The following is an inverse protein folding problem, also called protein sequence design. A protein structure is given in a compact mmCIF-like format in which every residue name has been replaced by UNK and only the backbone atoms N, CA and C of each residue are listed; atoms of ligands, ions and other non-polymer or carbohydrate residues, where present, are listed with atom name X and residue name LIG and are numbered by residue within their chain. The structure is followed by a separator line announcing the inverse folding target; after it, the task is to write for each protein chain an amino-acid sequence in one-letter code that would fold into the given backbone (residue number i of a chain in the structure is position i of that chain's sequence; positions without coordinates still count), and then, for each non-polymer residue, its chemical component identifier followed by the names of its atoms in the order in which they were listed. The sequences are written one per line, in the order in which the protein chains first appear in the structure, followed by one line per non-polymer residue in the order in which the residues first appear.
data_IF_388335064707
#
_entry.id   IF_388335064707
#
_cell.length_a   1.000
_cell.length_b   1.000
_cell.length_c   1.000
_cell.angle_alpha   90.00
_cell.angle_beta   90.00
_cell.angle_gamma   90.00
#
_symmetry.space_group_name_H-M   'P 1'
#
loop_
_entity.id
_entity.type
_entity.pdbx_description
1 polymer ?
#
# COMPACT_ATOMS: atom_id res chain seq x y z
N UNK A 1 11.07 14.71 18.15
CA UNK A 1 11.93 15.28 18.18
C UNK A 1 12.94 15.19 19.02
N UNK A 2 14.07 14.70 19.27
CA UNK A 2 14.89 14.64 20.34
C UNK A 2 15.21 15.27 21.34
N UNK A 3 15.43 15.22 22.72
CA UNK A 3 15.13 15.92 23.70
C UNK A 3 16.07 17.54 23.61
N UNK A 4 16.92 17.50 23.08
CA UNK A 4 17.87 18.49 23.34
C UNK A 4 17.75 19.30 21.75
N UNK A 5 16.48 19.29 20.61
CA UNK A 5 16.33 19.95 19.63
C UNK A 5 14.93 21.02 20.26
N UNK A 6 14.52 20.24 21.52
CA UNK A 6 13.16 21.33 21.50
C UNK A 6 13.25 22.34 22.19
N UNK A 7 13.01 23.69 21.49
CA UNK A 7 12.76 24.82 21.76
C UNK A 7 11.97 25.04 23.78
N UNK A 8 12.07 26.33 24.25
CA UNK A 8 11.12 26.28 24.87
C UNK A 8 9.63 26.26 24.14
N UNK A 9 8.98 25.57 25.40
CA UNK A 9 7.62 25.45 24.93
C UNK A 9 7.22 24.41 23.62
N UNK A 10 8.04 23.76 23.03
CA UNK A 10 7.76 22.53 22.33
C UNK A 10 7.79 20.83 23.11
N UNK A 11 6.94 20.32 22.68
CA UNK A 11 6.85 18.47 23.38
C UNK A 11 7.33 18.07 22.36
N UNK A 12 8.12 17.22 22.74
CA UNK A 12 8.78 16.13 22.29
C UNK A 12 8.39 15.09 21.16
N UNK A 13 6.67 14.52 21.56
CA UNK A 13 5.71 14.05 21.02
C UNK A 13 4.53 14.81 21.37
N UNK A 14 3.33 14.70 20.35
CA UNK A 14 2.34 15.29 20.14
C UNK A 14 1.72 14.22 19.43
N UNK A 15 0.88 13.16 20.61
CA UNK A 15 -0.16 11.94 19.85
C UNK A 15 -1.49 13.00 19.79
N UNK A 16 -1.83 12.60 18.41
CA UNK A 16 -3.34 13.19 18.41
C UNK A 16 -4.35 12.10 17.89
N UNK A 17 -5.04 11.96 18.81
CA UNK A 17 -5.98 11.06 18.51
C UNK A 17 -7.13 11.51 17.64
N UNK A 18 -7.28 10.96 16.16
CA UNK A 18 -8.57 11.38 15.72
C UNK A 18 -9.61 11.18 16.32
N UNK A 19 -10.87 12.20 16.52
CA UNK A 19 -11.74 12.10 17.12
C UNK A 19 -12.62 11.71 15.64
N UNK A 20 -13.79 11.02 15.89
CA UNK A 20 -14.95 10.65 14.81
C UNK A 20 -16.02 11.23 14.81
N UNK A 21 -16.12 12.11 14.02
CA UNK A 21 -17.35 13.45 14.17
C UNK A 21 -18.68 13.19 14.08
N UNK A 22 -18.60 11.72 13.57
CA UNK A 22 -19.91 11.14 13.62
C UNK A 22 -20.05 9.58 13.77
N UNK A 23 -21.18 9.00 14.39
CA UNK A 23 -20.52 7.22 14.30
C UNK A 23 -19.77 6.90 15.11
N UNK A 24 -19.16 7.54 16.12
CA UNK A 24 -17.77 7.13 16.99
C UNK A 24 -18.30 6.03 17.86
N UNK A 25 -19.17 5.71 18.04
CA UNK A 25 -19.86 4.60 19.12
C UNK A 25 -19.57 3.32 18.63
N UNK A 26 -19.59 3.34 17.15
CA UNK A 26 -19.66 2.25 15.90
C UNK A 26 -18.21 2.09 15.52
N UNK A 27 -17.86 3.04 15.06
CA UNK A 27 -16.15 3.12 15.13
C UNK A 27 -15.42 2.42 15.92
N UNK A 28 -15.43 2.82 16.79
CA UNK A 28 -14.78 2.25 17.81
C UNK A 28 -15.07 0.85 18.42
N UNK A 29 -15.78 0.02 17.76
CA UNK A 29 -16.40 -1.29 17.77
C UNK A 29 -15.74 -2.24 17.20
N UNK A 30 -15.26 -1.62 15.24
CA UNK A 30 -15.11 -2.14 14.42
C UNK A 30 -13.31 -2.18 14.09
N UNK A 31 -12.84 -2.98 13.32
CA UNK A 31 -11.41 -3.29 13.02
C UNK A 31 -10.80 -1.71 13.13
N UNK A 32 -9.47 -2.09 13.11
CA UNK A 32 -8.04 -0.96 12.53
C UNK A 32 -8.76 0.21 13.35
N UNK A 33 -8.91 0.53 14.42
CA UNK A 33 -8.79 1.72 15.34
C UNK A 33 -10.14 2.08 14.68
N UNK A 34 -11.44 1.70 14.01
CA UNK A 34 -12.38 2.22 13.61
C UNK A 34 -12.37 2.74 12.01
N UNK A 35 -11.17 2.51 11.79
CA UNK A 35 -11.10 2.78 10.20
C UNK A 35 -12.07 2.32 8.89
N UNK A 36 -12.30 0.76 9.85
CA UNK A 36 -12.67 -0.18 8.76
C UNK A 36 -14.35 -0.02 8.42
N UNK A 37 -14.86 0.72 9.74
CA UNK A 37 -16.13 1.17 9.37
C UNK A 37 -16.73 2.57 8.59
N UNK A 38 -15.67 3.46 8.39
CA UNK A 38 -16.08 4.13 7.56
C UNK A 38 -16.24 4.12 6.14
N UNK A 39 -14.93 2.47 5.90
CA UNK A 39 -15.27 2.36 4.48
C UNK A 39 -15.97 1.50 4.08
N UNK A 40 -17.02 0.91 4.79
CA UNK A 40 -18.19 -0.13 4.79
C UNK A 40 -19.13 1.47 4.75
N UNK A 41 -19.16 2.20 5.63
CA UNK A 41 -20.40 3.17 5.99
C UNK A 41 -20.36 3.83 4.64
N UNK A 42 -19.13 4.63 4.30
CA UNK A 42 -18.88 5.38 2.60
C UNK A 42 -19.83 5.01 1.42
N UNK A 43 -18.79 3.25 1.63
CA UNK A 43 -19.42 2.55 -0.01
C UNK A 43 -20.91 2.76 0.18
N UNK A 44 -21.62 2.30 1.51
CA UNK A 44 -23.03 1.77 2.04
C UNK A 44 -23.76 3.04 1.37
N UNK A 45 -23.45 4.35 1.86
CA UNK A 45 -24.07 5.62 1.69
C UNK A 45 -24.10 5.75 -0.08
N UNK A 46 -23.05 5.53 -0.55
CA UNK A 46 -23.05 6.39 -2.17
C UNK A 46 -23.88 5.85 -2.77
N UNK A 47 -23.94 4.28 -2.63
CA UNK A 47 -24.79 3.59 -3.55
C UNK A 47 -26.55 3.96 -3.05
N UNK A 48 -26.49 4.13 -1.38
CA UNK A 48 -27.87 4.76 -1.04
C UNK A 48 -28.22 5.83 -1.68
N UNK A 49 -27.37 6.63 -1.79
CA UNK A 49 -27.60 8.58 -2.28
C UNK A 49 -27.62 8.37 -3.66
N UNK A 50 -26.98 7.63 -4.26
CA UNK A 50 -26.50 7.77 -5.49
C UNK A 50 -25.36 8.79 -6.06
N UNK A 51 -24.84 9.32 -4.48
CA UNK A 51 -23.54 10.69 -5.04
C UNK A 51 -22.23 9.86 -4.99
N UNK A 52 -21.72 10.52 -5.78
CA UNK A 52 -20.40 9.86 -5.80
C UNK A 52 -19.67 9.43 -4.90
N UNK A 53 -18.97 8.75 -4.42
CA UNK A 53 -17.97 8.08 -3.22
C UNK A 53 -16.55 9.49 -3.18
N UNK A 54 -16.33 9.57 -2.08
CA UNK A 54 -14.61 10.12 -1.88
C UNK A 54 -13.86 9.58 -2.75
N UNK A 55 -13.73 8.35 -2.66
CA UNK A 55 -12.67 7.62 -3.14
C UNK A 55 -13.55 6.90 -4.30
N UNK A 56 -13.34 7.58 -5.66
CA UNK A 56 -14.06 6.95 -6.85
C UNK A 56 -12.60 6.48 -7.39
N UNK A 57 -12.97 5.55 -9.02
CA UNK A 57 -12.01 4.84 -9.36
C UNK A 57 -10.50 5.45 -9.50
N UNK A 58 -10.66 6.80 -9.70
CA UNK A 58 -9.49 7.57 -10.51
C UNK A 58 -8.93 7.82 -9.33
N UNK A 59 -9.20 7.93 -7.81
CA UNK A 59 -8.38 8.40 -6.67
C UNK A 59 -8.23 6.84 -6.77
N UNK A 60 -8.44 5.89 -6.15
CA UNK A 60 -8.61 4.34 -5.87
C UNK A 60 -6.60 4.28 -6.81
N UNK A 61 -7.11 4.38 -8.49
CA UNK A 61 -6.15 3.76 -8.55
C UNK A 61 -4.83 5.06 -8.88
N UNK A 62 -4.83 6.30 -8.20
CA UNK A 62 -3.57 7.00 -7.90
C UNK A 62 -2.85 6.84 -7.24
N UNK A 63 -3.78 6.47 -6.10
CA UNK A 63 -3.24 5.79 -4.86
C UNK A 63 -2.46 4.44 -5.12
N UNK A 64 -2.85 3.31 -5.87
CA UNK A 64 -2.63 2.29 -6.00
C UNK A 64 -0.58 2.31 -7.04
N UNK A 65 -1.16 3.20 -8.24
CA UNK A 65 -0.29 3.39 -9.24
C UNK A 65 1.10 3.92 -8.76
N UNK A 66 0.76 4.93 -7.41
CA UNK A 66 2.03 5.27 -6.70
C UNK A 66 3.08 4.47 -6.52
N UNK A 67 2.60 2.95 -5.96
CA UNK A 67 2.95 1.84 -5.52
C UNK A 67 4.11 1.41 -6.60
N UNK A 68 3.23 1.50 -8.03
CA UNK A 68 3.49 0.95 -9.13
C UNK A 68 4.93 1.69 -9.76
N UNK A 69 4.57 2.76 -9.40
CA UNK A 69 5.57 3.49 -10.12
C UNK A 69 7.27 3.67 -9.16
N UNK A 70 7.10 3.64 -7.39
CA UNK A 70 7.69 3.17 -6.83
C UNK A 70 8.22 2.25 -7.22
N UNK A 71 8.16 1.50 -7.49
CA UNK A 71 9.61 -0.18 -8.11
C UNK A 71 9.75 0.01 -9.25
N UNK A 72 9.26 0.72 -10.36
CA UNK A 72 10.23 1.32 -11.61
C UNK A 72 10.82 2.09 -11.18
N UNK A 73 10.89 3.14 -10.16
CA UNK A 73 11.84 4.15 -9.87
C UNK A 73 12.79 3.39 -9.08
N UNK A 74 12.63 2.20 -8.22
CA UNK A 74 13.49 1.72 -7.65
C UNK A 74 14.43 1.07 -8.19
N UNK A 75 14.04 0.32 -9.37
CA UNK A 75 14.79 -0.36 -10.21
C UNK A 75 15.80 0.83 -11.28
N UNK A 76 15.26 1.81 -11.30
CA UNK A 76 15.83 3.02 -12.19
C UNK A 76 16.89 3.68 -11.10
N UNK A 77 17.38 3.46 -10.03
CA UNK A 77 18.50 4.15 -9.46
C UNK A 77 17.31 5.10 -8.85
N UNK A 78 16.69 4.95 -8.17
CA UNK A 78 15.43 6.00 -7.49
C UNK A 78 15.38 7.19 -8.22
N UNK A 79 15.50 7.06 -9.55
CA UNK A 79 15.07 8.26 -10.69
C UNK A 79 13.75 8.34 -10.36
N UNK A 80 13.22 9.45 -10.54
CA UNK A 80 12.04 10.39 -10.60
C UNK A 80 11.28 9.44 -11.54
N UNK A 81 9.76 9.29 -11.61
CA UNK A 81 9.00 8.73 -12.18
C UNK A 81 7.70 9.45 -12.52
N UNK A 82 7.25 9.66 -13.26
CA UNK A 82 5.79 10.30 -13.45
C UNK A 82 4.90 9.42 -12.60
N UNK A 83 3.95 10.28 -12.20
CA UNK A 83 2.75 9.62 -11.46
C UNK A 83 1.70 10.35 -12.88
N UNK A 84 1.43 9.27 -13.81
CA UNK A 84 -0.22 9.55 -14.54
C UNK A 84 -1.09 10.12 -14.14
N UNK A 85 -2.25 10.89 -14.89
CA UNK A 85 -3.18 11.45 -14.49
C UNK A 85 -4.33 10.44 -15.32
N UNK A 86 -4.66 9.36 -14.93
CA UNK A 86 -5.82 8.52 -15.85
C UNK A 86 -6.83 8.97 -15.96
N UNK A 87 -7.18 10.55 -15.40
CA UNK A 87 -8.55 11.37 -15.67
C UNK A 87 -8.54 11.64 -17.37
N UNK A 88 -7.30 11.28 -17.87
CA UNK A 88 -7.30 11.82 -19.32
C UNK A 88 -7.05 10.93 -19.70
N UNK A 89 -7.99 10.86 -20.86
CA UNK A 89 -8.19 9.14 -21.66
C UNK A 89 -6.86 9.56 -22.99
N UNK A 90 -6.28 9.96 -22.83
CA UNK A 90 -5.05 10.39 -23.54
C UNK A 90 -3.66 9.87 -22.86
N UNK A 91 -3.83 10.04 -21.82
CA UNK A 91 -2.69 9.79 -21.31
C UNK A 91 -3.44 7.85 -20.61
N UNK A 92 -4.22 7.35 -20.37
CA UNK A 92 -4.49 6.12 -20.55
C UNK A 92 -3.92 5.52 -21.56
N UNK A 93 -4.64 5.61 -22.91
CA UNK A 93 -3.74 5.35 -23.98
C UNK A 93 -2.91 4.66 -23.98
N UNK A 94 -1.55 5.56 -23.46
CA UNK A 94 0.17 5.60 -23.10
C UNK A 94 0.13 4.17 -22.56
N UNK A 95 -0.51 3.78 -21.50
CA UNK A 95 -0.33 2.45 -20.95
C UNK A 95 -1.22 1.22 -21.02
N UNK A 96 -2.29 1.53 -22.12
CA UNK A 96 -3.10 -0.02 -22.54
C UNK A 96 -2.86 -1.40 -22.53
N UNK A 97 -1.29 -1.05 -22.93
CA UNK A 97 -0.88 -2.15 -23.59
C UNK A 97 0.47 -2.40 -21.94
N UNK A 98 0.56 -1.42 -21.30
CA UNK A 98 1.22 -1.99 -20.27
C UNK A 98 0.86 -3.33 -19.63
N UNK A 99 1.81 -4.14 -19.28
CA UNK A 99 1.94 -5.32 -19.30
C UNK A 99 2.99 -6.12 -17.97
N UNK A 100 3.35 -4.93 -18.02
CA UNK A 100 4.68 -4.77 -16.90
C UNK A 100 4.41 -5.79 -15.86
N UNK A 101 5.17 -6.06 -15.56
CA UNK A 101 5.21 -7.09 -13.71
C UNK A 101 6.17 -8.14 -13.01
N UNK A 102 6.55 -8.04 -11.62
CA UNK A 102 7.69 -8.52 -11.18
C UNK A 102 7.19 -9.91 -10.58
N UNK A 103 5.89 -10.57 -11.22
CA UNK A 103 5.85 -11.88 -11.44
C UNK A 103 7.07 -12.94 -11.30
N UNK A 104 7.34 -13.80 -10.61
CA UNK A 104 8.54 -14.45 -11.20
C UNK A 104 8.09 -15.62 -12.24
N UNK A 105 6.85 -16.19 -12.36
CA UNK A 105 6.34 -16.57 -13.44
C UNK A 105 6.24 -16.59 -15.00
N UNK A 106 5.75 -15.02 -15.05
CA UNK A 106 5.70 -14.45 -16.33
C UNK A 106 7.19 -14.77 -16.99
N UNK A 107 6.62 -15.08 -18.43
CA UNK A 107 7.86 -14.92 -19.48
C UNK A 107 8.23 -14.28 -20.27
N UNK A 108 7.47 -12.88 -20.03
CA UNK A 108 7.29 -11.86 -21.17
C UNK A 108 8.65 -11.05 -21.05
N UNK A 109 8.40 -10.43 -22.24
CA UNK A 109 9.70 -9.54 -22.04
C UNK A 109 9.72 -8.06 -21.10
N UNK A 110 8.71 -7.97 -20.37
CA UNK A 110 8.04 -7.06 -19.47
C UNK A 110 8.31 -7.62 -17.85
N UNK A 111 8.76 -8.55 -18.32
CA UNK A 111 8.96 -8.68 -16.84
C UNK A 111 10.07 -8.25 -16.05
N UNK A 112 9.76 -7.57 -15.09
CA UNK A 112 10.78 -6.94 -13.87
C UNK A 112 11.28 -7.94 -13.08
N UNK A 113 12.90 -7.21 -12.23
CA UNK A 113 13.40 -8.20 -11.43
C UNK A 113 11.99 -8.16 -10.20
N UNK A 114 12.01 -9.27 -8.81
CA UNK A 114 11.37 -9.70 -7.77
C UNK A 114 12.02 -8.62 -6.73
N UNK A 115 13.42 -8.31 -6.77
CA UNK A 115 13.95 -7.50 -5.58
C UNK A 115 15.21 -6.37 -6.57
N UNK A 116 15.34 -6.02 -5.59
CA UNK A 116 16.72 -4.85 -5.92
C UNK A 116 17.82 -5.62 -5.68
N UNK A 117 19.00 -6.09 -6.54
CA UNK A 117 20.00 -6.57 -6.02
C UNK A 117 20.21 -7.86 -6.83
N UNK A 118 21.35 -9.35 -6.29
CA UNK A 118 21.29 -10.27 -6.62
C UNK A 118 20.59 -11.62 -6.03
N UNK A 119 19.74 -12.44 -6.72
CA UNK A 119 18.77 -13.28 -6.52
C UNK A 119 19.53 -13.92 -5.09
N UNK A 120 18.50 -14.06 -3.90
CA UNK A 120 18.90 -14.49 -2.89
C UNK A 120 18.51 -15.50 -2.57
N UNK A 121 19.59 -16.46 -2.83
CA UNK A 121 19.22 -17.90 -2.37
C UNK A 121 19.33 -18.51 -0.89
N UNK A 122 17.94 -18.89 -0.31
CA UNK A 122 18.13 -18.91 1.42
C UNK A 122 19.09 -19.97 1.61
N UNK A 123 19.70 -19.81 2.83
CA UNK A 123 20.58 -21.62 3.03
C UNK A 123 20.20 -22.39 3.62
N UNK A 124 20.64 -23.76 3.41
CA UNK A 124 19.88 -24.63 4.21
C UNK A 124 19.42 -24.32 5.68
N UNK A 125 20.54 -23.99 6.41
CA UNK A 125 19.75 -23.45 7.98
C UNK A 125 19.22 -22.87 7.74
N UNK A 126 18.81 -21.71 7.14
CA UNK A 126 17.47 -20.30 7.11
C UNK A 126 16.34 -21.21 6.70
N UNK A 127 16.48 -22.14 5.58
CA UNK A 127 15.38 -22.90 5.63
C UNK A 127 14.80 -23.79 6.77
N UNK A 128 15.35 -24.55 7.43
CA UNK A 128 15.39 -25.40 8.14
C UNK A 128 14.71 -24.14 9.39
N UNK A 129 15.08 -23.25 9.93
CA UNK A 129 15.11 -21.63 10.89
C UNK A 129 13.21 -21.72 10.67
N UNK A 130 13.26 -21.00 9.07
CA UNK A 130 11.61 -20.68 8.84
C UNK A 130 11.05 -21.96 8.85
N UNK A 131 11.16 -22.63 8.76
CA UNK A 131 10.20 -24.19 8.84
C UNK A 131 9.91 -24.67 10.37
N UNK A 132 10.75 -24.25 11.17
CA UNK A 132 10.65 -24.19 12.65
C UNK A 132 9.40 -23.10 13.19
N UNK A 133 9.71 -22.02 12.34
CA UNK A 133 8.87 -20.32 13.15
C UNK A 133 7.43 -21.31 12.50
N UNK A 134 7.16 -20.94 11.20
CA UNK A 134 6.15 -21.51 10.75
C UNK A 134 5.58 -22.34 10.89
N UNK A 135 6.14 -23.86 11.37
CA UNK A 135 5.21 -24.96 12.49
C UNK A 135 4.99 -24.24 13.44
N UNK A 136 5.74 -23.19 13.88
CA UNK A 136 5.45 -22.62 15.81
C UNK A 136 4.46 -22.15 15.54
N UNK A 137 3.83 -21.29 14.67
CA UNK A 137 2.80 -20.60 14.15
C UNK A 137 1.84 -21.18 13.37
N UNK A 138 1.44 -22.61 13.02
CA UNK A 138 0.70 -23.44 12.60
C UNK A 138 0.68 -23.84 11.51
N UNK A 139 1.31 -23.24 10.81
CA UNK A 139 1.66 -24.07 9.01
C UNK A 139 2.38 -24.82 8.97
N UNK A 140 1.89 -26.04 8.34
CA UNK A 140 2.62 -26.93 8.05
C UNK A 140 2.34 -27.64 6.62
N UNK A 141 2.48 -26.43 5.87
CA UNK A 141 2.95 -27.32 4.31
C UNK A 141 3.98 -27.67 3.99
N UNK A 142 4.67 -28.32 2.90
CA UNK A 142 5.88 -28.48 2.47
C UNK A 142 6.84 -27.50 2.30
#
# INVERSE_FOLDING_TARGET
HDAWELKEGQVAEKVYRPDFPVHHDLATKAGHGGGDFFTCYNFANAIRTGEPAFMDVYRGVTMSIAGIQAWRSAINDSGPVEIPDFRDEAVRKQYENDDWSPDPTRTTPHRLPTNIGDEITPTPEGIAFARKVWTEKGYCGE
#
